data_IF_080165220996
#
_entry.id   IF_080165220996
#
_cell.length_a   1.000
_cell.length_b   1.000
_cell.length_c   1.000
_cell.angle_alpha   90.00
_cell.angle_beta   90.00
_cell.angle_gamma   90.00
#
_symmetry.space_group_name_H-M   'P 1'
#
loop_
_entity.id
_entity.type
_entity.pdbx_description
1 polymer ?
#
# COMPACT_ATOMS: atom_id res chain seq x y z
N UNK A 1 13.18 15.24 10.61
CA UNK A 1 12.55 14.54 9.18
C UNK A 1 13.42 14.04 8.21
N UNK A 2 15.06 14.26 8.49
CA UNK A 2 15.95 13.37 7.37
C UNK A 2 15.69 11.80 7.25
N UNK A 3 15.33 11.56 8.43
CA UNK A 3 15.52 10.01 8.52
C UNK A 3 13.68 9.14 7.64
N UNK A 4 12.75 9.64 7.53
CA UNK A 4 11.57 9.37 7.37
C UNK A 4 11.96 9.40 5.52
N UNK A 5 12.43 10.47 5.00
CA UNK A 5 12.49 10.23 4.12
C UNK A 5 13.75 10.26 3.25
N UNK A 6 14.68 9.19 4.24
CA UNK A 6 15.65 8.18 3.57
C UNK A 6 14.88 6.91 3.46
N UNK A 7 14.26 6.45 4.45
CA UNK A 7 13.29 5.63 4.75
C UNK A 7 12.37 5.40 3.68
N UNK A 8 11.68 6.41 3.59
CA UNK A 8 11.06 6.74 2.24
C UNK A 8 11.61 6.48 0.30
N UNK A 9 13.05 6.91 0.44
CA UNK A 9 13.96 6.18 -0.66
C UNK A 9 13.90 4.91 -0.40
N UNK A 10 14.45 4.43 0.95
CA UNK A 10 14.43 2.36 0.69
C UNK A 10 13.24 1.89 0.24
N UNK A 11 12.06 2.48 0.45
CA UNK A 11 10.74 2.00 0.67
C UNK A 11 10.67 1.57 -1.10
N UNK A 12 10.92 3.03 -1.77
CA UNK A 12 10.67 3.33 -3.36
C UNK A 12 11.59 2.06 -4.01
N UNK A 13 13.15 2.29 -3.28
CA UNK A 13 13.69 1.15 -4.40
C UNK A 13 13.57 -0.19 -4.00
N UNK A 14 13.23 -1.03 -2.75
CA UNK A 14 12.94 -2.07 -2.62
C UNK A 14 11.33 -2.44 -3.50
N UNK A 15 10.60 -1.49 -3.16
CA UNK A 15 9.13 -1.76 -3.81
C UNK A 15 9.19 -1.70 -5.76
N UNK A 16 10.22 -1.44 -6.25
CA UNK A 16 10.63 -1.07 -7.75
C UNK A 16 11.35 -3.03 -7.85
N UNK A 17 11.91 -3.32 -6.58
CA UNK A 17 12.91 -4.55 -6.92
C UNK A 17 11.94 -5.43 -7.08
N UNK A 18 10.53 -5.44 -6.25
CA UNK A 18 9.50 -6.06 -5.76
C UNK A 18 8.85 -6.46 -7.35
N UNK A 19 8.72 -5.36 -7.34
CA UNK A 19 8.04 -4.91 -8.90
C UNK A 19 8.73 -5.73 -10.25
N UNK A 20 9.90 -5.47 -10.47
CA UNK A 20 10.70 -6.12 -11.46
C UNK A 20 10.77 -7.70 -11.13
N UNK A 21 10.66 -8.16 -9.99
CA UNK A 21 10.80 -9.30 -10.11
C UNK A 21 9.46 -9.89 -10.03
N UNK A 22 8.65 -9.22 -9.97
CA UNK A 22 6.96 -9.46 -10.09
C UNK A 22 6.94 -9.63 -11.59
N UNK A 23 7.29 -8.61 -11.97
CA UNK A 23 7.26 -8.69 -13.94
C UNK A 23 8.09 -9.87 -14.59
N UNK A 24 9.11 -10.49 -13.96
CA UNK A 24 10.06 -11.21 -14.15
C UNK A 24 9.11 -12.52 -14.56
N UNK A 25 8.42 -12.91 -13.56
CA UNK A 25 7.42 -14.13 -13.27
C UNK A 25 6.59 -14.27 -14.07
N UNK A 26 6.10 -12.89 -13.92
CA UNK A 26 4.80 -12.88 -14.44
C UNK A 26 4.65 -12.77 -15.61
N UNK A 27 5.66 -12.31 -16.48
CA UNK A 27 5.51 -12.25 -18.00
C UNK A 27 5.14 -13.55 -18.99
N UNK A 28 5.79 -14.56 -18.49
CA UNK A 28 5.24 -15.63 -19.29
C UNK A 28 3.71 -16.23 -19.23
N UNK A 29 3.29 -15.78 -17.97
CA UNK A 29 1.70 -15.92 -18.29
C UNK A 29 1.01 -14.83 -18.59
N UNK A 30 1.80 -13.96 -18.61
CA UNK A 30 0.73 -13.08 -19.00
C UNK A 30 1.03 -13.20 -21.00
N UNK A 31 1.73 -13.80 -21.55
CA UNK A 31 2.11 -13.63 -22.78
C UNK A 31 1.14 -14.83 -23.36
N UNK A 32 0.57 -15.95 -22.46
CA UNK A 32 0.00 -17.49 -22.50
C UNK A 32 -1.80 -16.77 -22.72
N UNK A 33 -2.15 -15.71 -21.99
CA UNK A 33 -3.21 -15.35 -21.73
C UNK A 33 -3.68 -13.76 -21.54
N UNK A 34 -3.19 -13.37 -22.40
CA UNK A 34 -3.64 -11.64 -22.30
C UNK A 34 -4.60 -10.87 -22.14
N UNK A 35 -5.60 -11.40 -22.35
CA UNK A 35 -7.49 -10.97 -22.18
C UNK A 35 -7.77 -11.68 -20.92
N UNK A 36 -7.07 -12.24 -20.37
CA UNK A 36 -8.07 -12.77 -19.24
C UNK A 36 -8.33 -11.69 -18.08
N UNK A 37 -9.32 -11.94 -16.77
CA UNK A 37 -9.80 -10.93 -15.97
C UNK A 37 -8.62 -10.78 -15.34
N UNK A 38 -7.63 -12.03 -14.88
CA UNK A 38 -6.44 -11.99 -13.55
C UNK A 38 -5.44 -11.36 -14.39
N UNK A 39 -4.85 -11.28 -15.95
CA UNK A 39 -3.92 -10.32 -16.62
C UNK A 39 -4.01 -9.03 -16.23
N UNK A 40 -5.51 -8.66 -16.61
CA UNK A 40 -6.10 -7.46 -16.69
C UNK A 40 -5.91 -6.80 -14.62
N UNK A 41 -6.36 -7.43 -13.92
CA UNK A 41 -6.29 -7.20 -12.44
C UNK A 41 -4.69 -7.21 -12.51
N UNK A 42 -3.74 -7.92 -12.65
CA UNK A 42 -2.44 -7.96 -12.26
C UNK A 42 -1.56 -6.89 -13.04
N UNK A 43 -2.23 -6.17 -13.96
CA UNK A 43 -1.40 -4.98 -14.84
C UNK A 43 -2.06 -3.71 -14.09
N UNK A 44 -3.13 -3.89 -13.28
CA UNK A 44 -3.93 -2.56 -12.52
C UNK A 44 -2.92 -3.33 -11.29
N UNK A 45 -2.37 -3.72 -10.90
CA UNK A 45 -1.91 -3.81 -9.59
C UNK A 45 -0.67 -3.85 -9.73
N UNK A 46 -0.04 -3.74 -11.04
CA UNK A 46 1.51 -3.63 -11.41
C UNK A 46 1.71 -2.18 -11.24
N UNK A 47 0.50 -1.55 -12.80
CA UNK A 47 0.80 0.13 -12.62
C UNK A 47 0.65 0.75 -11.15
N UNK A 48 -0.53 -0.06 -10.15
CA UNK A 48 -0.37 0.94 -8.86
C UNK A 48 0.60 0.86 -8.22
N UNK A 49 1.31 -0.56 -7.83
CA UNK A 49 2.59 -0.80 -7.53
C UNK A 49 3.52 0.40 -7.90
N UNK A 50 3.80 0.37 -9.17
CA UNK A 50 4.82 1.52 -9.71
C UNK A 50 4.61 2.95 -9.80
N UNK A 51 3.19 3.71 -9.51
CA UNK A 51 3.18 4.36 -9.26
C UNK A 51 3.11 4.81 -7.81
N UNK A 52 3.01 3.96 -6.97
CA UNK A 52 3.61 4.14 -5.54
C UNK A 52 5.32 4.03 -5.24
N UNK A 53 5.94 3.08 -5.77
CA UNK A 53 7.38 3.44 -5.68
C UNK A 53 8.28 4.70 -6.48
N UNK A 54 7.43 5.24 -7.08
CA UNK A 54 7.84 6.22 -7.98
C UNK A 54 7.36 7.42 -6.38
N UNK A 55 6.37 7.41 -6.20
CA UNK A 55 6.00 8.30 -5.43
C UNK A 55 6.48 8.11 -3.66
N UNK A 56 7.12 7.17 -3.42
CA UNK A 56 8.08 6.94 -2.44
C UNK A 56 8.79 7.38 -2.53
N UNK A 57 9.92 6.96 -4.08
CA UNK A 57 11.56 6.94 -4.35
C UNK A 57 11.10 9.41 -4.45
N UNK A 58 10.28 9.47 -4.64
CA UNK A 58 10.36 11.69 -5.26
C UNK A 58 9.93 11.97 -3.91
N UNK A 59 9.26 11.31 -2.84
CA UNK A 59 9.32 11.63 -1.59
C UNK A 59 10.24 11.76 -0.59
N UNK A 60 11.55 10.90 -1.38
CA UNK A 60 12.61 10.85 -0.21
C UNK A 60 13.40 11.61 -1.13
N UNK A 61 13.86 11.90 -2.14
CA UNK A 61 14.68 13.30 -3.34
C UNK A 61 14.01 14.22 -3.36
N UNK A 62 13.03 14.77 -3.46
CA UNK A 62 12.26 16.00 -3.04
C UNK A 62 11.92 16.76 -2.03
N UNK A 63 11.91 17.67 -1.60
CA UNK A 63 10.73 17.75 -0.51
C UNK A 63 9.84 18.58 -0.93
N UNK A 64 9.45 19.23 -2.20
CA UNK A 64 8.50 19.50 -2.49
C UNK A 64 8.44 19.18 -4.34
N UNK A 65 7.09 18.96 -4.63
CA UNK A 65 7.28 18.65 -6.07
C UNK A 65 6.00 19.50 -6.45
N UNK A 66 6.24 20.18 -7.84
CA UNK A 66 4.73 20.45 -8.26
C UNK A 66 4.11 20.09 -9.51
N UNK A 67 2.77 19.37 -9.13
CA UNK A 67 2.58 19.02 -10.53
C UNK A 67 1.02 19.35 -10.62
N UNK A 68 0.93 19.94 -11.95
CA UNK A 68 -0.22 20.78 -12.54
C UNK A 68 -0.59 21.57 -11.86
N UNK A 69 0.20 22.60 -11.47
CA UNK A 69 0.23 24.06 -10.78
C UNK A 69 -0.26 23.75 -9.11
N UNK A 70 -0.07 22.52 -8.90
CA UNK A 70 -0.39 22.22 -7.62
C UNK A 70 1.09 21.42 -6.46
N UNK A 71 1.55 22.34 -5.63
CA UNK A 71 2.67 22.19 -5.23
C UNK A 71 2.27 21.09 -4.07
N UNK A 72 2.89 19.91 -4.08
CA UNK A 72 2.96 18.41 -3.27
C UNK A 72 3.71 18.43 -2.33
N UNK A 73 3.75 18.36 -1.20
CA UNK A 73 5.03 18.23 0.18
C UNK A 73 5.41 16.71 -0.06
N UNK A 74 6.92 16.09 0.28
CA UNK A 74 7.12 15.13 0.57
C UNK A 74 6.22 14.14 1.32
N UNK A 75 5.68 14.74 2.49
CA UNK A 75 4.73 13.58 2.60
C UNK A 75 3.23 13.24 2.72
N UNK A 76 3.23 14.24 1.41
CA UNK A 76 1.72 14.06 0.68
C UNK A 76 2.10 12.86 -0.64
N UNK A 77 3.33 13.04 -0.97
CA UNK A 77 3.94 11.90 -1.86
C UNK A 77 3.80 10.61 -1.39
N UNK A 78 4.94 10.89 -0.15
CA UNK A 78 4.78 9.22 1.08
C UNK A 78 3.28 8.74 0.88
N UNK A 79 2.18 9.48 0.95
CA UNK A 79 1.15 9.15 1.46
C UNK A 79 -0.02 8.78 0.15
N UNK A 80 0.52 9.50 -0.91
CA UNK A 80 0.09 8.94 -2.19
C UNK A 80 0.90 7.55 -2.64
N UNK A 81 2.24 7.45 -1.64
CA UNK A 81 2.96 5.48 -1.97
C UNK A 81 2.09 4.72 -1.50
N UNK A 82 1.35 4.78 -0.34
CA UNK A 82 0.54 4.16 0.68
C UNK A 82 -0.40 3.73 -0.08
N UNK A 83 -1.09 4.78 -1.05
CA UNK A 83 -2.69 4.36 -1.38
C UNK A 83 -2.06 3.83 -2.21
N UNK A 84 -1.38 3.81 -3.20
CA UNK A 84 -0.87 3.12 -4.63
C UNK A 84 -0.70 1.75 -3.99
N UNK A 85 0.09 1.76 -2.74
CA UNK A 85 0.86 0.27 -2.42
C UNK A 85 -0.49 -0.56 -2.10
N UNK A 86 -1.46 0.36 -1.33
CA UNK A 86 -2.63 -0.17 -0.43
C UNK A 86 -3.83 -1.32 -1.72
N UNK A 87 -3.82 -0.47 -2.62
CA UNK A 87 -4.30 -0.58 -3.98
C UNK A 87 -3.48 -1.83 -4.32
N UNK A 88 -2.66 -1.75 -5.27
CA UNK A 88 -2.12 -3.02 -5.56
C UNK A 88 -2.25 -4.20 -4.89
N UNK A 89 -2.03 -4.25 -3.88
CA UNK A 89 -2.59 -5.54 -2.87
C UNK A 89 -3.51 -5.68 -2.86
N UNK A 90 -4.62 -5.01 -2.68
CA UNK A 90 -6.25 -5.05 -2.73
C UNK A 90 -6.84 -5.80 -4.05
N UNK A 91 -6.12 -5.08 -5.17
CA UNK A 91 -6.79 -5.66 -6.69
C UNK A 91 -5.27 -7.25 -6.94
N UNK A 92 -4.21 -7.71 -6.24
CA UNK A 92 -3.55 -9.02 -6.20
C UNK A 92 -4.33 -9.96 -5.24
N UNK A 93 -5.26 -9.41 -4.11
CA UNK A 93 -5.45 -10.29 -3.34
C UNK A 93 -6.67 -10.47 -3.66
N UNK A 94 -7.93 -9.93 -4.31
CA UNK A 94 -9.37 -10.09 -5.18
C UNK A 94 -8.81 -10.83 -6.24
N UNK A 95 -7.12 -10.70 -7.07
CA UNK A 95 -7.64 -11.44 -8.09
C UNK A 95 -7.07 -12.92 -8.20
N UNK A 96 -6.96 -13.42 -6.88
CA UNK A 96 -6.18 -14.44 -6.43
C UNK A 96 -7.57 -16.24 -6.60
N UNK A 97 -7.63 -16.66 -7.49
CA UNK A 97 -7.95 -18.00 -7.64
C UNK A 97 -8.23 -18.80 -5.74
N UNK A 98 -9.25 -19.62 -5.61
CA UNK A 98 -9.71 -19.56 -3.84
C UNK A 98 -8.97 -20.47 -2.87
N UNK A 99 -7.54 -21.20 -3.67
CA UNK A 99 -7.14 -22.20 -2.88
C UNK A 99 -6.17 -21.55 -1.72
N UNK A 100 -6.08 -20.34 -1.97
CA UNK A 100 -4.97 -19.39 -0.61
C UNK A 100 -6.21 -18.48 -0.21
N UNK A 101 -7.54 -19.00 0.03
CA UNK A 101 -8.72 -17.86 0.56
C UNK A 101 -7.97 -17.11 1.99
N UNK A 102 -7.29 -17.47 2.76
CA UNK A 102 -6.84 -16.67 3.76
C UNK A 102 -5.71 -15.63 3.62
N UNK A 103 -4.87 -15.90 2.28
CA UNK A 103 -3.92 -15.01 1.91
C UNK A 103 -4.22 -13.94 1.15
N UNK A 104 -5.01 -14.64 -0.28
CA UNK A 104 -6.00 -13.58 -0.43
C UNK A 104 -6.73 -12.43 0.37
N UNK A 105 -7.78 -12.47 1.24
CA UNK A 105 -8.34 -11.94 2.83
C UNK A 105 -7.42 -11.13 2.83
N UNK A 106 -6.00 -11.39 3.48
CA UNK A 106 -5.49 -11.14 4.38
C UNK A 106 -4.53 -9.57 3.79
N UNK A 107 -3.93 -9.88 1.85
CA UNK A 107 -3.44 -9.17 1.16
C UNK A 107 -4.69 -7.96 1.19
N UNK A 108 -5.76 -8.28 0.75
CA UNK A 108 -6.90 -7.49 0.47
C UNK A 108 -6.90 -6.39 1.96
N UNK A 109 -7.53 -7.04 3.30
CA UNK A 109 -7.65 -6.79 4.23
C UNK A 109 -5.97 -5.28 4.54
N UNK A 110 -4.70 -5.85 4.81
CA UNK A 110 -3.48 -4.70 4.54
C UNK A 110 -3.37 -4.17 3.38
N UNK A 111 -4.33 -4.32 2.14
CA UNK A 111 -4.26 -3.17 0.83
C UNK A 111 -4.94 -2.10 1.51
N UNK A 112 -6.41 -2.27 2.22
CA UNK A 112 -7.48 -1.28 2.52
C UNK A 112 -6.61 -0.78 3.84
N UNK A 113 -5.95 -1.72 4.84
CA UNK A 113 -5.11 -0.26 5.62
C UNK A 113 -3.90 0.02 5.37
N UNK A 114 -3.54 0.12 3.99
CA UNK A 114 -2.57 1.06 3.82
C UNK A 114 -3.26 2.56 3.04
N UNK A 115 -4.57 1.87 2.45
CA UNK A 115 -5.19 2.81 1.73
C UNK A 115 -6.08 3.54 2.45
N UNK A 116 -6.31 3.39 3.69
CA UNK A 116 -7.22 4.10 4.42
C UNK A 116 -6.03 5.14 5.51
N UNK A 117 -4.66 4.28 5.82
CA UNK A 117 -3.56 4.90 6.13
C UNK A 117 -3.41 6.26 5.52
N UNK A 118 -3.15 6.19 4.12
CA UNK A 118 -2.74 6.89 3.48
C UNK A 118 -3.59 8.04 2.96
N UNK A 119 -4.40 7.78 2.74
CA UNK A 119 -5.70 8.85 3.06
C UNK A 119 -5.67 9.98 4.11
N UNK A 120 -6.07 8.97 5.16
CA UNK A 120 -6.45 9.80 6.52
C UNK A 120 -4.76 10.75 6.38
N UNK A 121 -3.87 10.19 6.30
CA UNK A 121 -2.63 11.04 6.63
C UNK A 121 -2.77 12.24 5.81
N UNK A 122 -3.22 12.18 4.45
CA UNK A 122 -3.46 13.21 3.15
C UNK A 122 -4.51 13.93 3.69
N UNK A 123 -5.97 13.96 4.80
CA UNK A 123 -6.46 14.69 5.00
C UNK A 123 -6.12 15.45 6.44
N UNK A 124 -5.15 14.80 7.56
CA UNK A 124 -5.02 15.34 8.59
C UNK A 124 -4.06 16.02 8.49
N UNK A 125 -3.09 15.81 8.00
CA UNK A 125 -1.42 16.58 7.63
C UNK A 125 -0.79 15.38 8.41
N UNK A 126 0.88 15.87 8.98
CA UNK A 126 1.68 15.30 9.67
C UNK A 126 1.43 14.99 10.87
N UNK A 127 1.47 14.50 11.71
CA UNK A 127 1.15 14.22 12.96
C UNK A 127 2.21 15.55 14.03
N UNK A 128 1.21 16.16 14.59
CA UNK A 128 2.24 17.01 15.24
C UNK A 128 3.04 16.08 16.15
N UNK A 129 4.14 16.96 16.85
CA UNK A 129 5.29 16.31 17.98
C UNK A 129 4.46 16.36 18.84
N UNK A 130 3.55 16.35 20.01
CA UNK A 130 2.37 16.08 21.10
C UNK A 130 2.46 14.86 21.57
N UNK A 131 3.11 14.46 22.29
CA UNK A 131 2.70 13.27 23.36
C UNK A 131 1.41 12.63 22.41
N UNK A 132 1.31 11.59 22.05
CA UNK A 132 -0.57 10.91 22.11
C UNK A 132 -0.77 10.62 23.15
N UNK A 133 -2.18 11.18 23.19
CA UNK A 133 -2.92 11.08 24.19
C UNK A 133 -3.43 9.85 24.73
N UNK A 134 -3.43 9.52 26.45
CA UNK A 134 -3.54 7.85 26.51
C UNK A 134 -4.19 7.71 25.70
N UNK A 135 -5.73 8.46 25.64
CA UNK A 135 -6.77 8.08 24.24
C UNK A 135 -6.48 7.60 23.28
N UNK A 136 -5.62 8.49 22.53
CA UNK A 136 -5.24 8.04 21.18
C UNK A 136 -4.78 6.98 21.23
N UNK A 137 -3.79 6.39 22.55
CA UNK A 137 -2.93 4.84 22.52
C UNK A 137 -3.73 4.21 23.03
N UNK A 138 -5.15 4.06 23.29
CA UNK A 138 -5.69 3.45 23.55
C UNK A 138 -6.79 3.07 22.37
N UNK A 139 -7.16 4.03 21.76
CA UNK A 139 -8.14 3.94 20.66
C UNK A 139 -7.54 3.19 19.30
N UNK A 140 -5.88 3.29 18.93
CA UNK A 140 -5.14 2.49 17.79
C UNK A 140 -4.71 1.52 18.86
N UNK A 141 -4.35 0.73 19.65
CA UNK A 141 -4.59 -0.32 20.43
C UNK A 141 -6.01 -1.30 20.55
N UNK A 142 -6.90 -0.32 21.01
CA UNK A 142 -8.18 -1.35 21.26
C UNK A 142 -8.41 -1.65 19.79
N UNK A 143 -8.44 -0.43 18.99
CA UNK A 143 -8.49 -0.51 17.49
C UNK A 143 -7.83 -1.89 16.39
N UNK A 144 -6.32 -1.71 16.96
CA UNK A 144 -5.38 -2.72 16.25
C UNK A 144 -6.31 -4.46 16.65
N UNK A 145 -6.34 -4.38 18.27
CA UNK A 145 -6.73 -5.85 18.82
C UNK A 145 -8.08 -6.33 18.41
N UNK A 146 -9.21 -5.30 18.28
CA UNK A 146 -10.62 -5.93 17.84
C UNK A 146 -10.33 -5.66 16.23
N UNK A 147 -9.42 -5.27 15.23
CA UNK A 147 -9.27 -5.36 14.26
C UNK A 147 -8.62 -7.02 13.66
N UNK A 148 -7.96 -7.38 14.66
CA UNK A 148 -6.98 -8.62 14.61
C UNK A 148 -8.26 -9.52 14.84
N UNK A 149 -8.65 -9.76 16.08
CA UNK A 149 -9.14 -10.89 16.33
C UNK A 149 -10.50 -10.96 15.16
N UNK A 150 -11.46 -9.90 14.79
CA UNK A 150 -12.34 -10.08 14.05
C UNK A 150 -11.82 -11.11 12.65
N UNK A 151 -10.33 -10.19 12.34
CA UNK A 151 -9.88 -10.90 11.27
C UNK A 151 -9.74 -12.58 11.28
N UNK A 152 -9.03 -12.82 12.45
CA UNK A 152 -8.41 -14.13 13.07
C UNK A 152 -10.29 -14.96 12.94
N UNK A 153 -11.21 -14.06 13.41
CA UNK A 153 -12.72 -14.96 13.32
C UNK A 153 -13.07 -15.36 11.82
N UNK A 154 -13.05 -14.41 11.37
CA UNK A 154 -13.14 -14.70 9.59
C UNK A 154 -12.50 -15.92 8.68
N UNK A 155 -10.70 -15.92 9.01
CA UNK A 155 -10.15 -16.87 8.71
C UNK A 155 -10.21 -17.96 9.42
N UNK A 156 -10.79 -18.05 10.48
CA UNK A 156 -10.88 -19.08 11.37
C UNK A 156 -12.15 -20.23 10.19
N UNK A 157 -13.08 -19.41 10.06
CA UNK A 157 -14.50 -19.25 9.45
C UNK A 157 -14.60 -19.67 8.06
N UNK A 158 -13.19 -19.63 6.97
CA UNK A 158 -13.56 -19.70 6.08
C UNK A 158 -11.89 -20.82 5.52
N UNK A 159 -10.61 -21.45 6.10
CA UNK A 159 -10.36 -22.33 6.28
C UNK A 159 -10.90 -23.88 6.72
#
# INVERSE_FOLDING_TARGET
MHQQRRVSLVVGAVVLLVLAWLLWIGLEALAVEPLSGTAAATLVGALALFLGALAFLLAGLRERLTVAGRTLEWWQLQSVGFVCLGLSMTVSGLAQESLLAFYSLSTVAAGLGFVAFGIQRLRTGLPEETEPSMRQVATIVVGTIVGFLLFVIVAIRLA
#
